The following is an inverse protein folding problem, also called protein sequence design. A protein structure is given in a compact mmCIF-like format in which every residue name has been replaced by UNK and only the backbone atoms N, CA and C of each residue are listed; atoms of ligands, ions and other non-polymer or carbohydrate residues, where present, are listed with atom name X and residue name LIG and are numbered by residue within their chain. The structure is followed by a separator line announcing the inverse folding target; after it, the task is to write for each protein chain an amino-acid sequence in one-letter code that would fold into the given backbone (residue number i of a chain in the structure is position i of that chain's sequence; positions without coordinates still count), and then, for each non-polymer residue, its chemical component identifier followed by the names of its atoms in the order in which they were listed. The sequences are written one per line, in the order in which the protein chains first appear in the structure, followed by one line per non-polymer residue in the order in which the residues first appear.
data_IF_750889746808
#
_entry.id   IF_750889746808
#
_cell.length_a   1.000
_cell.length_b   1.000
_cell.length_c   1.000
_cell.angle_alpha   90.00
_cell.angle_beta   90.00
_cell.angle_gamma   90.00
#
_symmetry.space_group_name_H-M   'P 1'
#
loop_
_entity.id
_entity.type
_entity.pdbx_description
1 polymer ?
#
# COMPACT_ATOMS: atom_id res chain seq x y z
N UNK A 1 35.62 -31.08 -13.58
CA UNK A 1 34.22 -31.10 -13.79
C UNK A 1 33.71 -29.91 -13.05
N UNK A 2 33.35 -28.56 -14.23
CA UNK A 2 33.06 -27.83 -13.03
C UNK A 2 30.95 -27.66 -13.42
N UNK A 3 30.69 -27.46 -12.39
CA UNK A 3 29.64 -27.31 -11.99
C UNK A 3 29.11 -25.73 -12.68
N UNK A 4 28.52 -25.91 -13.64
CA UNK A 4 28.50 -24.53 -15.12
C UNK A 4 27.32 -23.63 -13.86
N UNK A 5 27.96 -22.91 -13.18
CA UNK A 5 27.52 -21.58 -12.56
C UNK A 5 26.42 -20.99 -13.77
N UNK A 6 25.29 -20.72 -13.22
CA UNK A 6 24.57 -20.11 -14.04
C UNK A 6 24.94 -18.51 -14.46
N UNK A 7 24.82 -18.19 -15.51
CA UNK A 7 25.23 -16.77 -15.99
C UNK A 7 24.84 -15.64 -14.73
N UNK A 8 25.31 -14.92 -14.56
CA UNK A 8 24.80 -13.85 -13.42
C UNK A 8 23.87 -12.96 -14.17
N UNK A 9 22.19 -12.35 -13.32
CA UNK A 9 21.62 -12.34 -14.45
C UNK A 9 21.50 -10.81 -13.82
N UNK A 10 21.33 -9.60 -14.77
CA UNK A 10 20.91 -8.06 -14.35
C UNK A 10 19.49 -7.82 -14.74
N UNK A 11 18.72 -6.81 -14.15
CA UNK A 11 17.76 -6.34 -14.56
C UNK A 11 17.76 -5.29 -14.82
N UNK A 12 17.35 -4.64 -16.14
CA UNK A 12 16.89 -2.83 -16.25
C UNK A 12 15.29 -2.78 -16.44
N UNK A 13 14.83 -1.73 -15.60
CA UNK A 13 13.61 -1.42 -15.59
C UNK A 13 13.26 -0.20 -15.98
N UNK A 14 12.42 0.40 -17.23
CA UNK A 14 12.33 1.13 -17.66
C UNK A 14 11.17 1.89 -17.25
N UNK A 15 11.45 3.06 -16.30
CA UNK A 15 10.83 4.42 -15.84
C UNK A 15 10.64 5.73 -16.21
N UNK A 16 11.15 5.85 -17.52
CA UNK A 16 11.62 7.32 -18.07
C UNK A 16 10.06 7.93 -18.82
N UNK A 17 9.21 7.18 -19.11
CA UNK A 17 8.10 7.67 -19.62
C UNK A 17 7.04 8.57 -18.91
N UNK A 18 6.76 9.52 -19.91
CA UNK A 18 6.05 10.93 -19.38
C UNK A 18 4.66 10.64 -18.69
N UNK A 19 3.92 9.56 -18.99
CA UNK A 19 2.61 9.28 -18.50
C UNK A 19 1.58 10.55 -18.55
N UNK A 20 1.54 10.92 -20.05
CA UNK A 20 0.31 12.06 -20.43
C UNK A 20 -0.73 11.86 -20.14
N UNK A 21 -1.44 10.54 -20.66
CA UNK A 21 -2.71 10.16 -20.23
C UNK A 21 -2.82 9.49 -18.99
N UNK A 22 -2.15 10.06 -17.64
CA UNK A 22 -2.33 9.57 -16.50
C UNK A 22 -3.08 11.63 -16.01
N UNK A 23 -2.29 12.32 -16.64
CA UNK A 23 -3.08 13.58 -16.58
C UNK A 23 -2.68 13.89 -14.84
N UNK A 24 -1.50 13.66 -14.64
CA UNK A 24 -1.50 13.99 -13.50
C UNK A 24 0.16 14.40 -13.30
N UNK A 25 0.70 15.21 -12.30
CA UNK A 25 1.49 16.08 -12.25
C UNK A 25 2.93 15.23 -10.70
N UNK A 26 2.18 14.00 -10.82
CA UNK A 26 3.18 13.07 -10.02
C UNK A 26 3.78 11.80 -11.06
N UNK A 27 4.61 11.48 -11.06
CA UNK A 27 5.48 10.50 -11.57
C UNK A 27 4.32 9.51 -12.38
N UNK A 28 4.73 8.57 -13.19
CA UNK A 28 3.28 7.65 -13.62
C UNK A 28 4.02 6.42 -12.68
N UNK A 29 5.21 5.85 -12.60
CA UNK A 29 5.51 4.64 -11.82
C UNK A 29 5.68 5.05 -10.45
N UNK A 30 5.15 6.20 -9.43
CA UNK A 30 4.92 6.22 -8.31
C UNK A 30 3.58 6.24 -7.87
N UNK A 31 2.29 6.42 -8.82
CA UNK A 31 0.88 6.12 -7.96
C UNK A 31 0.57 4.81 -7.23
N UNK A 32 0.15 5.18 -6.44
CA UNK A 32 0.26 3.59 -5.67
C UNK A 32 -0.84 2.61 -6.06
N UNK A 33 -0.47 1.52 -5.70
CA UNK A 33 -1.24 0.34 -5.56
C UNK A 33 -1.39 -0.41 -4.45
N UNK A 34 -2.49 -0.91 -3.44
CA UNK A 34 -2.38 -1.28 -2.87
C UNK A 34 -1.54 -0.87 -1.53
N UNK A 35 -1.49 0.62 -1.37
CA UNK A 35 -0.10 1.07 0.04
C UNK A 35 1.76 1.28 -1.05
N UNK A 36 1.36 0.63 -2.20
CA UNK A 36 3.06 1.04 -2.77
C UNK A 36 3.11 1.47 -4.07
N UNK A 37 4.28 2.34 -4.34
CA UNK A 37 4.30 2.74 -5.33
C UNK A 37 4.04 1.47 -6.81
N UNK A 38 3.70 1.92 -7.99
CA UNK A 38 3.46 0.62 -9.39
C UNK A 38 5.25 0.27 -9.46
N UNK A 39 5.93 1.29 -9.22
CA UNK A 39 7.29 0.39 -9.44
C UNK A 39 7.83 -0.17 -8.71
N UNK A 40 7.51 -0.26 -7.36
CA UNK A 40 7.68 -0.84 -6.29
C UNK A 40 7.21 -2.31 -6.24
N UNK A 41 6.20 -2.99 -6.97
CA UNK A 41 5.60 -4.28 -7.69
C UNK A 41 6.62 -4.50 -8.14
N UNK A 42 7.14 -4.23 -9.15
CA UNK A 42 8.03 -4.38 -10.16
C UNK A 42 9.38 -4.81 -10.00
N UNK A 43 10.15 -4.19 -8.79
CA UNK A 43 10.92 -3.99 -7.74
C UNK A 43 11.25 -5.96 -7.56
N UNK A 44 9.74 -5.59 -6.67
CA UNK A 44 9.84 -6.84 -5.92
C UNK A 44 9.89 -8.06 -6.80
N UNK A 45 9.19 -8.23 -7.86
CA UNK A 45 9.42 -9.42 -8.58
C UNK A 45 10.97 -9.56 -9.24
N UNK A 46 11.44 -8.25 -9.39
CA UNK A 46 12.43 -8.29 -10.09
C UNK A 46 13.78 -9.17 -8.88
N UNK A 47 13.22 -9.02 -8.04
CA UNK A 47 14.80 -9.17 -6.73
C UNK A 47 14.17 -10.60 -6.78
N UNK A 48 13.15 -11.54 -7.09
CA UNK A 48 13.10 -12.77 -6.78
C UNK A 48 13.78 -13.05 -7.84
N UNK A 49 14.25 -12.56 -8.96
CA UNK A 49 15.65 -13.67 -9.79
C UNK A 49 16.90 -13.53 -8.81
N UNK A 50 17.20 -12.99 -7.74
CA UNK A 50 18.32 -12.57 -6.94
C UNK A 50 19.29 -12.01 -7.95
N UNK A 51 19.34 -11.10 -8.51
CA UNK A 51 20.32 -10.47 -10.05
C UNK A 51 21.27 -9.61 -9.29
N UNK A 52 22.32 -10.03 -9.80
CA UNK A 52 23.63 -8.56 -9.81
C UNK A 52 23.57 -7.25 -9.68
N UNK A 53 22.29 -6.85 -10.68
CA UNK A 53 22.78 -5.55 -10.62
C UNK A 53 21.18 -5.18 -10.64
N UNK A 54 20.46 -4.45 -10.11
CA UNK A 54 19.27 -3.50 -10.60
C UNK A 54 19.03 -2.12 -11.43
N UNK A 55 18.84 -2.11 -12.28
CA UNK A 55 19.37 -0.29 -12.76
C UNK A 55 17.65 -0.17 -13.58
N UNK A 56 17.28 0.87 -12.56
CA UNK A 56 15.86 1.72 -13.15
C UNK A 56 16.34 2.86 -14.30
N UNK A 57 15.74 3.03 -15.20
CA UNK A 57 16.23 4.29 -16.66
C UNK A 57 14.85 5.11 -16.06
N UNK A 58 14.86 6.34 -15.60
CA UNK A 58 14.26 7.23 -15.10
C UNK A 58 14.54 8.16 -16.39
N UNK A 59 13.40 9.18 -16.67
CA UNK A 59 13.79 10.19 -17.41
C UNK A 59 12.64 11.53 -16.77
N UNK A 60 11.76 11.71 -17.63
CA UNK A 60 10.34 12.70 -17.13
C UNK A 60 10.59 12.54 -15.75
N UNK A 61 10.56 13.77 -14.30
CA UNK A 61 10.33 13.96 -12.91
C UNK A 61 11.79 12.97 -12.36
N UNK A 62 12.29 12.44 -13.21
CA UNK A 62 13.80 11.94 -13.01
C UNK A 62 14.43 11.93 -10.95
N UNK A 63 14.30 13.44 -10.90
CA UNK A 63 14.37 13.84 -9.55
C UNK A 63 13.24 13.15 -8.43
N UNK A 64 12.34 13.15 -8.71
CA UNK A 64 11.09 12.51 -7.75
C UNK A 64 10.88 11.30 -7.88
N UNK A 65 11.40 10.36 -8.63
CA UNK A 65 11.46 9.17 -8.79
C UNK A 65 12.54 8.59 -7.75
N UNK A 66 13.68 8.70 -8.03
CA UNK A 66 14.92 9.04 -7.44
C UNK A 66 14.49 9.34 -5.71
N UNK A 67 14.28 10.37 -5.37
CA UNK A 67 13.70 10.48 -4.33
C UNK A 67 12.91 9.57 -3.28
N UNK A 68 12.19 9.20 -3.92
CA UNK A 68 11.12 8.16 -3.87
C UNK A 68 11.93 6.55 -3.20
N UNK A 69 12.34 6.32 -4.07
CA UNK A 69 13.38 5.03 -4.02
C UNK A 69 14.52 4.74 -3.21
N UNK A 70 15.05 6.49 -2.78
CA UNK A 70 16.20 6.44 -2.15
C UNK A 70 16.97 5.41 -1.39
N UNK A 71 15.30 4.81 -0.45
CA UNK A 71 16.06 4.32 1.07
C UNK A 71 16.22 2.67 0.19
N UNK A 72 16.55 2.45 -0.80
CA UNK A 72 16.35 1.17 -1.82
C UNK A 72 18.22 0.86 -2.33
N UNK A 73 19.07 0.44 -1.62
CA UNK A 73 20.33 0.64 -1.84
C UNK A 73 20.58 -0.09 -2.63
N UNK A 74 20.27 -1.28 -3.46
CA UNK A 74 20.17 -1.77 -4.52
C UNK A 74 20.07 -1.74 -5.73
N UNK A 75 19.47 -0.37 -5.70
CA UNK A 75 19.49 0.26 -7.31
C UNK A 75 20.29 0.96 -8.00
N UNK A 76 20.75 1.61 -8.94
CA UNK A 76 21.50 1.96 -9.62
C UNK A 76 20.45 2.60 -10.92
N UNK A 77 20.92 3.84 -11.20
CA UNK A 77 19.60 4.86 -12.38
C UNK A 77 20.28 5.43 -13.18
N UNK A 78 19.62 5.29 -14.23
CA UNK A 78 20.18 6.03 -15.09
C UNK A 78 19.57 6.50 -16.03
N UNK A 79 19.77 8.03 -16.62
CA UNK A 79 18.80 8.94 -16.87
C UNK A 79 18.84 9.03 -19.01
N UNK A 80 17.62 8.74 -18.79
CA UNK A 80 16.99 9.16 -20.67
C UNK A 80 16.78 10.37 -20.93
N UNK A 81 17.46 11.26 -21.34
CA UNK A 81 17.17 12.60 -21.66
C UNK A 81 18.09 12.71 -22.94
N UNK A 82 16.84 13.18 -24.31
CA UNK A 82 15.62 13.24 -24.35
C UNK A 82 15.10 12.39 -24.19
N UNK A 83 13.85 11.67 -24.14
CA UNK A 83 13.15 10.06 -24.45
C UNK A 83 12.84 10.02 -26.19
N UNK A 84 13.63 9.18 -26.36
CA UNK A 84 13.67 8.94 -28.07
C UNK A 84 13.34 7.40 -28.07
N UNK A 85 12.38 6.98 -27.30
CA UNK A 85 11.67 5.76 -27.53
C UNK A 85 12.59 4.46 -26.51
N UNK A 86 11.74 3.08 -26.41
CA UNK A 86 12.45 2.22 -25.42
C UNK A 86 14.09 1.91 -25.86
N UNK A 87 14.39 1.76 -27.00
CA UNK A 87 15.73 1.70 -27.34
C UNK A 87 16.51 2.29 -26.91
N UNK A 88 16.38 3.50 -27.13
CA UNK A 88 17.21 4.65 -25.97
C UNK A 88 17.02 4.73 -25.09
N UNK A 89 15.88 4.14 -24.27
CA UNK A 89 15.77 3.52 -22.42
C UNK A 89 16.68 2.92 -22.36
N UNK A 90 16.75 2.15 -23.21
CA UNK A 90 17.51 0.62 -22.47
C UNK A 90 19.39 1.28 -22.86
N UNK A 91 19.59 1.72 -23.79
CA UNK A 91 20.95 2.19 -24.09
C UNK A 91 21.53 3.13 -23.21
N UNK A 92 20.95 3.85 -22.33
CA UNK A 92 21.01 4.66 -20.89
C UNK A 92 21.50 3.29 -20.10
N UNK A 93 21.26 2.14 -19.55
CA UNK A 93 21.88 1.53 -19.00
C UNK A 93 23.24 0.42 -19.48
N UNK A 94 23.12 1.08 -20.58
CA UNK A 94 25.09 0.36 -21.28
C UNK A 94 25.86 0.90 -20.36
N UNK A 95 26.18 1.92 -19.49
CA UNK A 95 26.95 2.43 -18.38
C UNK A 95 26.98 1.45 -17.09
N UNK A 96 25.87 1.45 -16.99
CA UNK A 96 26.11 0.84 -15.63
C UNK A 96 25.80 -0.55 -15.59
N UNK A 97 26.24 -0.95 -17.06
CA UNK A 97 26.65 -2.71 -17.03
C UNK A 97 27.59 -2.73 -17.93
N UNK A 98 28.72 -1.77 -17.69
CA UNK A 98 29.75 -1.75 -18.51
C UNK A 98 30.73 -3.17 -18.00
N UNK A 99 31.55 -3.51 -18.70
CA UNK A 99 31.91 -5.03 -18.48
C UNK A 99 31.69 -6.27 -18.13
N UNK A 100 30.06 -6.25 -18.09
CA UNK A 100 29.36 -6.96 -17.35
C UNK A 100 28.92 -8.34 -18.26
N UNK A 101 28.43 -9.31 -18.04
CA UNK A 101 28.34 -10.53 -18.69
C UNK A 101 27.00 -11.27 -18.04
N UNK A 102 26.57 -12.14 -19.20
CA UNK A 102 25.19 -12.77 -18.50
C UNK A 102 23.94 -12.31 -19.54
N UNK A 103 23.19 -12.53 -18.40
CA UNK A 103 21.70 -12.13 -19.44
C UNK A 103 20.99 -10.82 -18.48
N UNK A 104 20.52 -10.01 -19.53
CA UNK A 104 19.73 -8.71 -18.62
C UNK A 104 18.46 -9.33 -18.87
N UNK A 105 17.50 -9.29 -17.89
CA UNK A 105 15.93 -9.10 -17.94
C UNK A 105 15.76 -7.52 -18.00
N UNK A 106 14.65 -7.07 -19.40
CA UNK A 106 14.01 -6.26 -19.23
C UNK A 106 12.90 -6.05 -18.79
N UNK A 107 12.06 -4.98 -18.08
CA UNK A 107 11.10 -5.13 -17.52
C UNK A 107 10.72 -3.68 -17.45
N UNK A 108 9.48 -3.25 -17.65
CA UNK A 108 8.23 -2.03 -17.92
C UNK A 108 7.77 -2.06 -16.34
N UNK A 109 8.65 -0.64 -15.84
CA UNK A 109 8.14 0.11 -14.58
C UNK A 109 6.61 0.43 -14.61
N UNK A 110 5.94 0.14 -15.59
CA UNK A 110 4.27 -0.17 -15.62
C UNK A 110 3.38 -1.01 -15.83
N UNK A 111 4.01 -2.11 -15.22
CA UNK A 111 3.59 -3.32 -15.51
C UNK A 111 3.89 -4.68 -14.52
N UNK A 112 2.90 -4.19 -12.88
CA UNK A 112 3.16 -4.63 -11.61
C UNK A 112 2.60 -5.97 -11.49
N UNK A 113 1.80 -6.13 -12.26
CA UNK A 113 1.27 -7.49 -11.98
C UNK A 113 1.94 -9.45 -12.72
N UNK A 114 3.21 -8.63 -12.91
CA UNK A 114 4.50 -9.53 -13.94
C UNK A 114 5.03 -10.37 -12.28
N UNK A 115 4.19 -12.05 -12.75
CA UNK A 115 4.51 -12.74 -11.54
C UNK A 115 6.11 -13.43 -11.90
N UNK A 116 6.86 -13.43 -10.65
CA UNK A 116 7.99 -14.16 -10.07
C UNK A 116 8.18 -15.39 -10.72
N UNK A 117 7.06 -16.40 -11.25
CA UNK A 117 7.29 -17.76 -11.81
C UNK A 117 7.32 -17.55 -13.15
N UNK A 118 6.57 -16.15 -13.75
CA UNK A 118 6.96 -16.08 -14.90
C UNK A 118 8.20 -15.65 -15.30
N UNK A 119 8.69 -14.30 -15.17
CA UNK A 119 10.51 -14.47 -14.78
C UNK A 119 11.36 -15.39 -14.82
N UNK A 120 10.82 -16.28 -14.00
CA UNK A 120 11.99 -17.61 -13.85
C UNK A 120 11.62 -18.31 -15.36
N UNK A 121 10.15 -18.67 -15.84
CA UNK A 121 10.33 -19.14 -16.94
C UNK A 121 10.97 -18.61 -18.12
N UNK A 122 11.08 -17.08 -18.28
CA UNK A 122 11.90 -16.46 -19.20
C UNK A 122 13.02 -16.49 -19.14
N UNK A 123 14.00 -16.64 -18.11
CA UNK A 123 15.74 -17.02 -17.76
C UNK A 123 15.83 -18.06 -17.96
N UNK A 124 15.04 -19.16 -17.54
CA UNK A 124 15.01 -20.57 -17.96
C UNK A 124 15.06 -20.61 -19.61
N UNK A 125 14.02 -20.70 -19.97
CA UNK A 125 13.96 -20.61 -21.90
C UNK A 125 14.75 -20.05 -22.21
N UNK A 126 15.62 -18.41 -21.96
CA UNK A 126 16.48 -17.98 -22.72
C UNK A 126 17.82 -18.94 -22.18
N UNK A 127 18.08 -19.03 -21.24
CA UNK A 127 19.12 -20.51 -21.05
C UNK A 127 19.03 -21.58 -21.91
N UNK A 128 18.20 -22.43 -21.99
CA UNK A 128 17.95 -23.35 -22.22
C UNK A 128 18.14 -23.90 -23.77
N UNK A 129 17.56 -22.31 -24.49
CA UNK A 129 17.48 -22.31 -26.10
C UNK A 129 19.41 -21.67 -25.95
N UNK A 130 20.07 -21.22 -25.50
CA UNK A 130 21.17 -20.02 -25.69
C UNK A 130 20.45 -18.92 -26.82
N UNK A 131 20.27 -18.35 -25.71
CA UNK A 131 18.98 -17.61 -27.00
C UNK A 131 19.79 -16.29 -27.06
N UNK A 132 20.03 -15.33 -27.80
CA UNK A 132 20.41 -14.37 -27.84
C UNK A 132 19.14 -12.85 -27.46
N UNK A 133 18.01 -13.13 -27.88
CA UNK A 133 16.58 -12.62 -26.63
C UNK A 133 15.33 -13.27 -26.70
N UNK A 134 14.95 -13.32 -25.60
CA UNK A 134 13.85 -13.80 -25.18
C UNK A 134 12.66 -13.37 -24.79
N UNK A 135 11.50 -13.45 -25.33
CA UNK A 135 10.45 -12.29 -25.24
C UNK A 135 9.38 -13.11 -24.58
N UNK A 136 8.61 -12.24 -23.82
CA UNK A 136 7.54 -12.76 -23.45
C UNK A 136 6.34 -12.06 -24.11
N UNK A 137 4.89 -13.32 -24.59
CA UNK A 137 4.41 -12.71 -25.63
C UNK A 137 2.70 -13.05 -24.53
N UNK A 138 1.99 -12.52 -25.24
CA UNK A 138 0.34 -13.33 -24.42
C UNK A 138 -0.65 -12.83 -25.70
N UNK A 139 -1.40 -14.02 -25.56
CA UNK A 139 -2.56 -14.03 -26.60
C UNK A 139 -3.74 -13.08 -26.20
N UNK A 140 -4.16 -12.34 -26.95
CA UNK A 140 -5.28 -11.23 -26.07
C UNK A 140 -6.44 -11.05 -27.55
N UNK A 141 -8.04 -10.93 -26.57
CA UNK A 141 -8.57 -10.95 -27.67
C UNK A 141 -8.97 -9.42 -28.17
N UNK A 142 -8.13 -8.79 -27.50
CA UNK A 142 -8.63 -7.37 -28.55
C UNK A 142 -6.72 -6.37 -27.94
N UNK A 143 -5.93 -6.15 -29.14
CA UNK A 143 -4.49 -6.31 -29.41
C UNK A 143 -4.62 -5.18 -29.46
N UNK A 144 -5.14 -3.97 -29.44
CA UNK A 144 -5.05 -2.68 -29.98
C UNK A 144 -4.06 -1.89 -28.64
N UNK A 145 -3.16 -1.34 -29.34
CA UNK A 145 -2.09 -0.26 -28.88
C UNK A 145 -0.66 -1.48 -28.05
N UNK A 146 -1.12 -2.61 -28.79
CA UNK A 146 0.16 -3.56 -28.80
C UNK A 146 1.13 -3.13 -29.94
N UNK A 147 2.51 -3.87 -29.79
CA UNK A 147 3.21 -4.55 -30.68
C UNK A 147 2.63 -6.11 -31.23
N UNK A 148 2.37 -6.36 -32.56
CA UNK A 148 2.45 -7.91 -32.72
C UNK A 148 3.32 -8.41 -32.74
N UNK A 149 3.19 -9.73 -32.93
CA UNK A 149 4.17 -11.26 -33.26
C UNK A 149 4.39 -11.50 -34.73
N UNK A 150 5.00 -11.33 -35.49
CA UNK A 150 4.63 -11.66 -36.99
C UNK A 150 5.58 -13.29 -36.65
N UNK A 151 5.30 -13.97 -37.17
CA UNK A 151 5.71 -15.62 -36.88
C UNK A 151 5.73 -16.25 -38.71
N UNK A 152 6.81 -16.31 -39.14
CA UNK A 152 7.10 -17.00 -40.09
C UNK A 152 8.11 -18.42 -39.80
N UNK A 153 7.41 -19.73 -40.22
CA UNK A 153 7.34 -21.41 -39.50
C UNK A 153 7.19 -21.61 -38.25
N UNK A 154 6.66 -21.14 -37.38
CA UNK A 154 6.42 -21.17 -36.23
C UNK A 154 7.55 -20.26 -35.13
N UNK A 155 8.43 -19.65 -35.82
CA UNK A 155 9.31 -19.09 -35.12
C UNK A 155 8.94 -17.53 -35.14
N UNK A 156 9.54 -16.49 -34.49
CA UNK A 156 8.79 -14.84 -34.61
C UNK A 156 9.82 -14.51 -35.54
N UNK A 157 9.48 -13.86 -36.06
CA UNK A 157 10.29 -13.29 -37.53
C UNK A 157 10.20 -11.86 -37.09
N UNK A 158 9.47 -11.12 -36.42
CA UNK A 158 9.63 -9.31 -36.27
C UNK A 158 8.61 -8.99 -34.97
N UNK A 159 8.33 -7.89 -34.61
CA UNK A 159 7.64 -7.55 -33.90
C UNK A 159 7.40 -6.52 -34.61
N UNK A 160 5.86 -5.82 -34.72
CA UNK A 160 5.17 -4.67 -35.80
C UNK A 160 4.26 -3.92 -34.66
N UNK A 161 4.80 -2.69 -34.98
CA UNK A 161 4.41 -1.48 -33.57
C UNK A 161 2.87 -1.28 -34.18
N UNK A 162 1.81 -1.17 -33.36
CA UNK A 162 0.53 -1.15 -34.01
C UNK A 162 0.29 0.64 -34.99
N UNK A 163 0.77 1.39 -34.72
CA UNK A 163 0.99 2.13 -35.86
C UNK A 163 1.38 2.14 -36.85
N UNK A 164 2.97 1.06 -36.91
CA UNK A 164 3.08 0.87 -38.27
C UNK A 164 3.05 -0.72 -39.25
N UNK A 165 2.08 -1.48 -38.48
CA UNK A 165 1.37 -2.35 -38.41
C UNK A 165 0.22 -2.46 -39.66
N UNK A 166 0.36 -3.02 -40.84
CA UNK A 166 -0.69 -3.49 -41.75
C UNK A 166 -2.05 -4.07 -41.09
N UNK A 167 -3.31 -4.12 -42.12
CA UNK A 167 -4.27 -4.29 -41.74
C UNK A 167 -4.23 -5.83 -40.93
N UNK A 168 -3.36 -6.77 -42.27
CA UNK A 168 -3.24 -8.48 -41.65
C UNK A 168 -2.87 -8.08 -40.78
N UNK A 169 -1.22 -7.47 -40.11
CA UNK A 169 -0.89 -7.54 -39.25
C UNK A 169 -1.61 -6.74 -37.62
N UNK A 170 -2.41 -6.39 -37.89
CA UNK A 170 -3.16 -5.45 -36.47
C UNK A 170 -4.44 -6.43 -36.23
N UNK A 171 -4.42 -7.49 -36.76
CA UNK A 171 -5.51 -8.96 -36.57
C UNK A 171 -5.05 -10.11 -36.14
N UNK A 172 -3.60 -10.01 -35.82
CA UNK A 172 -3.00 -10.83 -35.09
C UNK A 172 -3.04 -10.45 -33.52
N UNK A 173 -3.89 -11.57 -32.54
CA UNK A 173 -3.84 -11.88 -31.40
C UNK A 173 -2.81 -11.70 -30.39
N UNK A 174 -1.63 -12.18 -31.11
CA UNK A 174 -0.39 -12.56 -29.95
C UNK A 174 0.07 -11.11 -29.83
N UNK A 175 0.47 -11.05 -28.90
CA UNK A 175 1.05 -9.40 -28.29
C UNK A 175 2.50 -9.47 -28.17
N UNK A 176 3.53 -8.22 -28.81
CA UNK A 176 4.82 -8.59 -27.23
C UNK A 176 4.40 -7.51 -25.88
N UNK A 177 4.49 -8.11 -25.11
CA UNK A 177 4.68 -7.76 -23.56
C UNK A 177 5.40 -6.32 -23.68
N UNK A 178 6.95 -6.52 -23.96
CA UNK A 178 7.25 -5.52 -23.69
C UNK A 178 8.86 -5.56 -22.71
N UNK A 179 8.60 -7.04 -22.26
CA UNK A 179 9.45 -7.84 -21.12
C UNK A 179 10.28 -8.67 -22.13
N UNK A 180 11.51 -8.75 -21.59
CA UNK A 180 12.69 -9.58 -22.34
C UNK A 180 13.59 -10.28 -22.09
N UNK A 181 14.42 -11.37 -22.07
CA UNK A 181 15.72 -11.44 -21.81
C UNK A 181 16.84 -11.35 -22.38
N UNK A 182 17.98 -10.76 -23.00
CA UNK A 182 19.03 -10.89 -23.39
C UNK A 182 19.98 -11.82 -23.02
N UNK A 183 21.04 -12.23 -24.01
CA UNK A 183 22.25 -12.23 -23.66
C UNK A 183 23.06 -10.65 -23.74
N UNK A 184 23.71 -9.87 -22.80
CA UNK A 184 25.00 -9.07 -22.98
C UNK A 184 25.64 -8.63 -23.67
N UNK A 185 26.25 -9.62 -24.52
CA UNK A 185 27.55 -10.03 -25.32
C UNK A 185 26.64 -9.17 -26.70
N UNK A 186 25.40 -9.86 -27.21
CA UNK A 186 25.36 -8.93 -28.77
C UNK A 186 24.43 -7.26 -28.38
N UNK A 187 24.62 -7.84 -27.83
CA UNK A 187 23.31 -6.48 -26.86
C UNK A 187 23.18 -4.97 -27.76
N UNK A 188 24.59 -4.88 -26.66
CA UNK A 188 24.69 -3.33 -27.25
C UNK A 188 25.19 -2.87 -28.84
N UNK A 189 25.93 -3.87 -29.45
CA UNK A 189 26.10 -3.55 -30.40
C UNK A 189 25.01 -3.75 -31.52
N UNK A 190 23.67 -4.75 -31.51
CA UNK A 190 22.66 -4.80 -31.86
C UNK A 190 22.05 -3.50 -31.52
N UNK A 191 21.52 -2.77 -30.50
CA UNK A 191 21.22 -1.50 -30.53
C UNK A 191 21.65 0.00 -30.94
N UNK A 192 22.80 -0.44 -31.43
CA UNK A 192 23.52 0.61 -32.07
C UNK A 192 23.13 0.20 -33.52
N UNK A 193 22.63 -0.34 -34.09
CA UNK A 193 22.12 -1.20 -35.37
C UNK A 193 20.62 -0.54 -35.42
N UNK A 194 19.82 0.28 -34.29
CA UNK A 194 18.23 0.60 -34.47
C UNK A 194 18.12 1.76 -34.90
N UNK A 195 17.66 2.09 -36.06
CA UNK A 195 17.12 3.19 -36.87
C UNK A 195 15.83 3.64 -36.25
N UNK A 196 15.31 5.22 -36.34
CA UNK A 196 14.35 5.78 -36.35
C UNK A 196 13.19 6.29 -37.24
N UNK A 197 13.35 5.73 -38.24
CA UNK A 197 12.90 5.40 -39.90
C UNK A 197 11.45 4.76 -39.38
N UNK A 198 10.54 5.21 -38.32
CA UNK A 198 9.12 4.72 -38.44
C UNK A 198 8.10 5.85 -37.73
N UNK A 199 6.86 5.05 -38.28
CA UNK A 199 5.55 6.37 -37.82
C UNK A 199 5.71 7.03 -36.92
N UNK A 200 6.66 7.05 -35.88
CA UNK A 200 6.63 7.99 -34.83
C UNK A 200 8.36 8.42 -34.53
N UNK A 201 9.08 8.67 -35.29
CA UNK A 201 10.38 8.90 -35.52
C UNK A 201 11.50 8.18 -34.23
N UNK A 202 11.02 7.33 -33.60
CA UNK A 202 11.52 6.85 -32.33
C UNK A 202 12.63 5.49 -32.55
N UNK A 203 13.25 5.06 -31.55
CA UNK A 203 13.99 3.70 -31.45
C UNK A 203 13.09 2.90 -31.21
N UNK A 204 12.63 2.13 -31.82
CA UNK A 204 11.71 1.27 -31.22
C UNK A 204 12.59 -0.33 -30.86
N UNK A 205 12.59 -0.70 -29.94
CA UNK A 205 13.18 -2.00 -28.97
C UNK A 205 12.98 -3.55 -29.65
N UNK A 206 11.81 -3.26 -30.47
CA UNK A 206 11.07 -4.36 -31.47
C UNK A 206 12.05 -4.52 -32.44
N UNK A 207 12.53 -3.67 -32.91
CA UNK A 207 13.36 -3.99 -33.78
C UNK A 207 14.81 -4.86 -33.75
N UNK A 208 15.00 -5.32 -32.70
CA UNK A 208 16.46 -5.72 -32.01
C UNK A 208 15.63 -7.71 -32.08
N UNK A 209 14.10 -7.87 -32.26
CA UNK A 209 14.21 -9.62 -33.04
C UNK A 209 14.47 -9.52 -34.61
N UNK A 210 14.16 -8.41 -35.33
CA UNK A 210 14.18 -8.78 -36.80
C UNK A 210 16.12 -8.26 -36.74
N UNK A 211 16.87 -7.62 -36.42
CA UNK A 211 18.29 -7.55 -36.38
C UNK A 211 19.08 -9.07 -35.61
N UNK A 212 18.65 -9.19 -34.78
CA UNK A 212 19.28 -10.99 -34.23
C UNK A 212 18.66 -12.23 -35.39
N UNK A 213 17.55 -12.13 -35.55
CA UNK A 213 17.03 -13.01 -36.72
C UNK A 213 18.05 -12.98 -38.33
N UNK A 214 18.41 -11.12 -38.15
CA UNK A 214 19.36 -11.27 -39.89
C UNK A 214 20.67 -11.77 -39.25
N UNK A 215 21.32 -11.88 -37.71
CA UNK A 215 22.49 -11.85 -37.11
C UNK A 215 22.75 -13.40 -37.21
N UNK A 216 21.59 -14.34 -37.65
CA UNK A 216 21.53 -16.08 -37.22
C UNK A 216 21.33 -16.17 -35.40
N UNK A 217 21.12 -15.00 -34.71
CA UNK A 217 20.73 -15.08 -33.36
C UNK A 217 19.66 -15.79 -33.11
N UNK A 218 19.32 -16.86 -32.32
CA UNK A 218 18.08 -17.48 -31.94
C UNK A 218 17.44 -16.42 -30.59
N UNK A 219 15.89 -16.24 -31.55
CA UNK A 219 15.23 -15.28 -30.61
C UNK A 219 13.74 -16.03 -29.98
N UNK A 220 13.26 -16.49 -28.73
CA UNK A 220 12.49 -17.74 -28.60
C UNK A 220 11.35 -16.45 -27.90
N UNK A 221 10.35 -17.14 -27.90
CA UNK A 221 9.46 -16.51 -26.60
C UNK A 221 8.42 -17.50 -25.68
N UNK A 222 8.15 -17.00 -24.68
CA UNK A 222 7.60 -17.76 -23.51
C UNK A 222 6.30 -16.43 -23.47
N UNK A 223 4.95 -17.58 -23.92
CA UNK A 223 3.94 -17.32 -24.51
C UNK A 223 3.39 -17.41 -22.75
N UNK A 224 1.72 -16.64 -22.72
CA UNK A 224 0.98 -16.60 -21.39
C UNK A 224 -0.17 -16.75 -21.88
N UNK A 225 -1.07 -17.99 -21.77
CA UNK A 225 -2.27 -18.11 -21.65
C UNK A 225 -2.97 -17.04 -21.49
N UNK A 226 -2.61 -16.00 -20.58
CA UNK A 226 -3.43 -14.53 -20.39
C UNK A 226 -2.64 -13.08 -20.70
N UNK A 227 -3.34 -12.28 -20.75
CA UNK A 227 -2.38 -11.19 -20.92
C UNK A 227 -2.49 -10.40 -19.00
N UNK A 228 -3.16 -10.74 -18.34
CA UNK A 228 -2.98 -9.88 -17.09
C UNK A 228 -1.94 -9.79 -16.13
N UNK A 229 -0.77 -10.60 -16.59
CA UNK A 229 0.40 -10.13 -16.13
C UNK A 229 1.08 -9.13 -16.69
N UNK A 230 0.75 -8.79 -18.02
CA UNK A 230 1.62 -8.11 -19.29
C UNK A 230 0.87 -6.48 -19.09
N UNK A 231 -0.06 -6.12 -17.96
CA UNK A 231 -1.20 -5.59 -18.32
C UNK A 231 -0.22 -3.76 -17.75
N UNK A 232 0.23 -3.33 -19.06
CA UNK A 232 0.51 -2.03 -18.71
C UNK A 232 -0.70 -0.63 -17.91
N UNK A 233 0.04 -0.06 -17.06
CA UNK A 233 -0.94 1.47 -16.67
C UNK A 233 -0.65 2.35 -17.74
N UNK A 234 -1.69 3.35 -17.78
CA UNK A 234 -1.23 4.67 -18.85
C UNK A 234 -2.52 5.45 -18.40
N UNK A 235 -3.42 4.60 -17.67
CA UNK A 235 -4.68 6.08 -17.46
C UNK A 235 -4.65 5.03 -16.30
N UNK A 236 -5.83 6.25 -15.30
CA UNK A 236 -6.47 6.54 -14.62
C UNK A 236 -7.21 5.33 -14.22
N UNK A 237 -7.80 4.81 -15.36
CA UNK A 237 -9.01 3.34 -15.32
C UNK A 237 -8.32 2.27 -15.31
N UNK A 238 -6.99 2.04 -16.09
CA UNK A 238 -6.03 0.97 -16.03
C UNK A 238 -5.81 0.83 -14.40
N UNK A 239 -5.10 1.90 -13.59
CA UNK A 239 -4.88 2.23 -12.62
C UNK A 239 -5.97 1.45 -11.49
N UNK A 240 -7.15 1.89 -11.67
CA UNK A 240 -8.00 1.35 -11.21
C UNK A 240 -8.42 -0.21 -11.20
N UNK A 241 -8.34 -0.83 -12.21
CA UNK A 241 -8.49 -2.22 -12.78
C UNK A 241 -7.26 -2.88 -12.03
N UNK A 242 -6.61 -2.79 -12.62
CA UNK A 242 -4.92 -3.72 -11.64
C UNK A 242 -4.99 -3.12 -10.35
N UNK A 243 -5.51 -2.05 -9.69
CA UNK A 243 -5.55 -2.26 -8.22
C UNK A 243 -6.43 -3.19 -7.84
N UNK A 244 -7.74 -3.01 -8.18
CA UNK A 244 -8.75 -4.20 -8.14
C UNK A 244 -8.04 -5.64 -8.58
N UNK A 245 -7.63 -6.07 -8.84
CA UNK A 245 -6.67 -7.34 -9.51
C UNK A 245 -5.85 -7.67 -8.06
N UNK A 246 -4.91 -6.35 -8.09
CA UNK A 246 -4.20 -6.45 -6.64
C UNK A 246 -4.88 -6.82 -5.16
N UNK A 247 -5.48 -6.35 -5.02
CA UNK A 247 -6.43 -6.09 -3.90
C UNK A 247 -7.44 -7.63 -3.58
N UNK A 248 -7.29 -8.39 -4.90
CA UNK A 248 -8.11 -9.47 -4.81
C UNK A 248 -7.20 -10.43 -4.55
N UNK A 249 -6.27 -10.36 -4.70
CA UNK A 249 -5.58 -11.22 -4.85
C UNK A 249 -4.77 -11.34 -3.70
N UNK A 250 -5.00 -10.40 -3.03
CA UNK A 250 -4.27 -10.08 -1.50
C UNK A 250 -5.32 -10.74 -0.74
N UNK A 251 -7.05 -10.34 -0.51
CA UNK A 251 -8.05 -10.41 -0.20
C UNK A 251 -8.19 -12.42 -0.59
N UNK A 252 -7.37 -12.98 -1.58
CA UNK A 252 -7.67 -14.57 -1.67
C UNK A 252 -6.43 -15.26 -1.25
N UNK A 253 -5.19 -14.58 -0.64
CA UNK A 253 -4.01 -14.84 0.06
C UNK A 253 -4.82 -15.25 1.64
N UNK A 254 -5.36 -14.09 2.07
CA UNK A 254 -5.79 -14.04 3.30
C UNK A 254 -6.60 -14.82 3.61
N UNK A 255 -7.65 -15.38 2.76
CA UNK A 255 -8.60 -16.42 3.03
C UNK A 255 -8.44 -17.72 2.94
N UNK A 256 -7.18 -17.89 2.26
CA UNK A 256 -6.61 -19.16 2.05
C UNK A 256 -5.81 -19.12 3.29
N UNK A 257 -5.28 -18.24 3.93
CA UNK A 257 -4.79 -18.49 5.45
C UNK A 257 -5.46 -18.12 6.65
N UNK A 258 -6.61 -18.72 6.18
CA UNK A 258 -7.67 -18.81 7.35
C UNK A 258 -8.36 -17.44 7.72
N UNK A 259 -8.64 -16.07 6.88
CA UNK A 259 -8.95 -14.97 7.36
C UNK A 259 -10.64 -15.00 6.81
N UNK A 260 -11.73 -14.99 7.53
CA UNK A 260 -13.24 -14.74 6.80
C UNK A 260 -13.29 -13.45 5.76
N UNK A 261 -13.18 -13.19 5.07
CA UNK A 261 -13.61 -12.05 4.34
C UNK A 261 -15.25 -11.99 3.75
N UNK A 262 -15.78 -11.45 4.79
CA UNK A 262 -17.39 -11.54 4.02
C UNK A 262 -17.54 -10.86 2.76
N UNK A 263 -17.20 -9.71 2.40
CA UNK A 263 -17.48 -9.04 1.10
C UNK A 263 -15.48 -8.39 0.41
N UNK A 264 -15.37 -9.64 -0.04
CA UNK A 264 -13.76 -8.98 -0.63
C UNK A 264 -13.75 -8.15 -1.52
N UNK A 265 -15.08 -8.02 -2.88
CA UNK A 265 -15.27 -6.95 -3.24
C UNK A 265 -15.25 -5.45 -2.77
N UNK A 266 -15.83 -5.42 -1.46
CA UNK A 266 -15.89 -3.46 -0.70
C UNK A 266 -14.56 -4.02 0.22
N UNK A 267 -13.81 -4.77 0.72
CA UNK A 267 -12.51 -4.91 1.67
C UNK A 267 -11.44 -4.76 1.26
N UNK A 268 -10.89 -3.50 1.35
CA UNK A 268 -9.75 -3.07 0.87
C UNK A 268 -8.35 -2.97 2.14
N UNK A 269 -7.75 -4.02 1.53
CA UNK A 269 -6.59 -4.67 2.40
C UNK A 269 -5.02 -3.94 1.54
N UNK A 270 -4.41 -3.56 2.27
CA UNK A 270 -3.05 -2.96 1.34
C UNK A 270 -1.92 -4.34 1.63
N UNK A 271 -0.67 -4.45 0.97
CA UNK A 271 -0.25 -5.22 0.82
C UNK A 271 0.66 -5.47 1.58
N UNK A 272 1.17 -4.75 3.24
CA UNK A 272 1.68 -4.43 3.82
C UNK A 272 1.27 -5.01 5.30
N UNK A 273 -0.66 -5.23 5.50
CA UNK A 273 -0.98 -5.39 6.42
C UNK A 273 -0.82 -7.19 6.72
N UNK A 274 -1.11 -7.36 8.18
CA UNK A 274 -0.95 -8.98 8.32
C UNK A 274 -2.14 -9.10 9.00
N UNK A 275 -3.27 -10.49 8.80
CA UNK A 275 -4.16 -10.93 9.52
C UNK A 275 -4.10 -12.44 9.94
N UNK A 276 -4.42 -12.42 11.20
CA UNK A 276 -4.04 -13.69 11.57
C UNK A 276 -5.49 -14.85 11.32
N UNK A 277 -5.46 -16.16 11.49
CA UNK A 277 -6.82 -17.11 11.37
C UNK A 277 -7.70 -16.42 12.11
N UNK A 278 -8.97 -17.18 11.67
CA UNK A 278 -9.89 -16.77 12.38
C UNK A 278 -10.54 -15.51 12.55
N UNK A 279 -9.96 -14.70 12.08
CA UNK A 279 -10.97 -13.44 12.04
C UNK A 279 -11.41 -12.77 11.29
N UNK A 280 -12.24 -12.33 11.65
CA UNK A 280 -13.94 -12.01 10.87
C UNK A 280 -13.50 -10.49 10.44
N UNK A 281 -13.41 -10.36 9.28
CA UNK A 281 -13.33 -9.09 8.39
C UNK A 281 -14.82 -8.24 7.54
N UNK A 282 -15.69 -7.64 8.04
CA UNK A 282 -16.78 -7.14 7.69
C UNK A 282 -16.59 -6.44 6.19
N UNK A 283 -17.71 -6.24 5.41
CA UNK A 283 -17.85 -5.32 4.51
C UNK A 283 -17.68 -3.74 4.62
N UNK A 284 -16.75 -3.47 3.36
CA UNK A 284 -16.25 -1.76 3.50
C UNK A 284 -15.02 -1.72 4.37
N UNK A 285 -14.66 -2.49 5.18
CA UNK A 285 -13.47 -2.43 5.97
C UNK A 285 -12.38 -1.89 5.06
N UNK A 286 -11.34 -0.88 5.76
CA UNK A 286 -9.92 -0.52 5.00
C UNK A 286 -8.84 -0.55 5.84
N UNK A 287 -7.58 -1.73 6.00
CA UNK A 287 -6.83 -2.04 6.23
C UNK A 287 -5.66 -1.37 5.69
N UNK A 288 -4.85 -0.10 6.32
CA UNK A 288 -3.89 -0.09 5.20
C UNK A 288 -2.35 0.59 6.31
N UNK A 289 -1.04 0.20 5.38
CA UNK A 289 -0.04 0.36 6.16
C UNK A 289 0.78 -0.46 6.34
N UNK A 290 1.33 -0.42 7.82
CA UNK A 290 2.46 -1.89 8.04
C UNK A 290 1.02 -1.92 9.67
N UNK A 291 -0.63 -2.21 9.38
CA UNK A 291 -1.05 -2.92 10.07
C UNK A 291 -1.29 -4.29 10.08
N UNK A 292 -1.41 -4.56 11.36
CA UNK A 292 -1.19 -5.85 11.98
C UNK A 292 -2.57 -6.02 13.03
N UNK A 293 -3.15 -7.05 12.45
CA UNK A 293 -4.73 -7.79 13.19
C UNK A 293 -4.20 -9.26 13.94
N UNK A 294 -4.63 -9.36 14.87
CA UNK A 294 -4.38 -10.86 15.55
C UNK A 294 -5.44 -11.42 14.89
N UNK A 295 -5.13 -13.04 15.65
CA UNK A 295 -6.41 -14.05 15.16
C UNK A 295 -7.42 -13.89 16.08
N UNK A 296 -8.94 -14.59 15.69
CA UNK A 296 -9.95 -14.46 16.38
C UNK A 296 -10.52 -13.44 16.34
N UNK A 297 -9.79 -12.13 15.81
CA UNK A 297 -10.56 -10.60 15.94
C UNK A 297 -12.02 -10.40 15.01
N UNK A 298 -12.39 -9.70 15.25
CA UNK A 298 -13.81 -8.97 14.47
C UNK A 298 -13.83 -7.90 14.33
N UNK A 299 -13.58 -6.93 12.58
CA UNK A 299 -13.33 -6.14 12.41
C UNK A 299 -14.80 -5.71 11.76
N UNK A 300 -15.49 -5.00 12.54
CA UNK A 300 -16.95 -4.84 11.73
C UNK A 300 -16.72 -3.40 10.77
N UNK A 301 -17.74 -3.21 9.73
CA UNK A 301 -18.49 -3.00 8.94
C UNK A 301 -18.04 -1.28 8.93
N UNK A 302 -17.21 -0.70 7.83
CA UNK A 302 -16.65 0.87 7.44
C UNK A 302 -16.24 0.63 8.49
N UNK A 303 -15.24 -0.05 8.87
CA UNK A 303 -13.91 0.84 9.92
C UNK A 303 -12.63 1.17 8.82
N UNK A 304 -11.81 2.02 9.26
CA UNK A 304 -10.08 2.31 8.54
C UNK A 304 -9.55 2.00 9.68
N UNK A 305 -8.32 1.32 9.39
CA UNK A 305 -7.32 1.05 10.72
C UNK A 305 -5.71 1.30 9.79
N UNK A 306 -5.34 2.19 10.25
CA UNK A 306 -3.78 2.75 9.87
C UNK A 306 -2.98 2.24 10.74
N UNK A 307 -1.52 1.77 10.49
CA UNK A 307 0.08 1.82 11.45
C UNK A 307 -0.83 1.33 12.71
N UNK A 308 -1.63 0.49 12.87
CA UNK A 308 -2.05 -0.09 14.06
C UNK A 308 -1.57 -1.35 14.28
N UNK A 309 -1.86 -2.06 15.54
CA UNK A 309 -0.91 -3.16 16.12
C UNK A 309 -2.36 -3.85 17.02
N UNK A 310 -2.97 -4.38 16.47
CA UNK A 310 -4.77 -5.33 16.71
C UNK A 310 -4.29 -6.38 17.16
N UNK A 311 -4.56 -6.66 18.63
CA UNK A 311 -4.24 -7.97 18.79
C UNK A 311 -5.19 -9.53 19.12
N UNK A 312 -5.12 -10.34 19.32
CA UNK A 312 -5.99 -11.52 19.32
C UNK A 312 -7.35 -11.22 20.02
N UNK A 313 -8.51 -11.73 19.29
CA UNK A 313 -9.97 -11.52 19.90
C UNK A 313 -10.48 -10.17 20.40
N UNK A 314 -10.20 -9.62 19.48
CA UNK A 314 -10.03 -7.99 19.67
C UNK A 314 -11.40 -7.70 18.85
N UNK A 315 -12.46 -6.87 19.06
CA UNK A 315 -13.87 -6.40 18.60
C UNK A 315 -13.49 -5.05 18.24
N UNK A 316 -13.60 -4.95 16.65
CA UNK A 316 -13.69 -3.11 16.52
C UNK A 316 -15.24 -3.15 15.71
N UNK A 317 -16.15 -2.54 16.50
CA UNK A 317 -16.96 -2.41 15.87
C UNK A 317 -17.40 -1.07 15.12
N UNK A 318 -18.63 -1.27 14.32
CA UNK A 318 -18.95 0.07 13.07
C UNK A 318 -18.06 1.34 12.97
N UNK A 319 -17.69 1.82 12.03
CA UNK A 319 -17.24 3.51 11.23
C UNK A 319 -16.78 3.58 12.67
N UNK A 320 -15.29 2.61 12.92
CA UNK A 320 -14.25 3.25 13.95
C UNK A 320 -13.22 3.84 12.63
N UNK A 321 -12.61 4.93 13.48
CA UNK A 321 -11.01 5.28 12.77
C UNK A 321 -9.75 4.90 13.71
N UNK A 322 -8.83 3.97 13.66
CA UNK A 322 -7.81 3.74 14.35
C UNK A 322 -6.92 4.21 13.43
N UNK A 323 -5.74 5.17 14.00
CA UNK A 323 -4.81 5.47 13.59
C UNK A 323 -3.30 5.34 14.83
N UNK A 324 -2.34 4.56 14.37
CA UNK A 324 -0.70 4.90 14.72
C UNK A 324 -1.25 4.20 16.27
N UNK A 325 -2.21 2.96 16.31
CA UNK A 325 -2.39 2.70 17.72
C UNK A 325 -2.26 0.70 18.31
N UNK A 326 -2.11 0.81 19.27
CA UNK A 326 -1.82 -0.54 19.76
C UNK A 326 -3.06 -1.03 20.33
N UNK A 327 -4.25 -1.94 20.36
CA UNK A 327 -5.34 -2.76 20.56
C UNK A 327 -4.49 -3.66 21.40
N UNK A 328 -4.38 -4.24 22.85
CA UNK A 328 -4.35 -5.65 23.09
C UNK A 328 -5.77 -6.15 23.33
N UNK A 329 -5.80 -7.62 23.61
CA UNK A 329 -6.07 -8.79 23.65
C UNK A 329 -7.18 -8.73 23.92
N UNK A 330 -8.81 -8.86 23.53
CA UNK A 330 -9.86 -8.93 24.14
C UNK A 330 -10.37 -7.89 24.49
N UNK A 331 -10.01 -6.69 24.01
CA UNK A 331 -10.35 -5.81 24.26
C UNK A 331 -11.48 -4.84 22.70
N UNK A 332 -12.59 -4.49 23.27
CA UNK A 332 -13.55 -3.61 22.49
C UNK A 332 -13.63 -2.31 22.13
N UNK A 333 -13.88 -1.97 21.03
CA UNK A 333 -13.17 -0.57 20.48
C UNK A 333 -14.52 -0.28 19.44
N UNK A 334 -15.91 0.54 19.84
CA UNK A 334 -16.54 1.26 18.49
C UNK A 334 -18.07 1.39 19.26
N UNK A 335 -19.03 1.61 18.64
CA UNK A 335 -18.99 1.90 17.12
C UNK A 335 -18.58 3.43 17.26
N UNK A 336 -18.45 4.23 16.11
CA UNK A 336 -17.99 5.12 15.75
C UNK A 336 -16.81 6.19 16.84
N UNK A 337 -16.05 5.09 17.01
CA UNK A 337 -14.86 6.19 18.33
C UNK A 337 -13.90 6.12 17.19
N UNK A 338 -12.83 7.21 17.27
CA UNK A 338 -11.72 7.81 17.02
C UNK A 338 -10.73 7.43 17.57
N UNK A 339 -9.74 7.16 17.27
CA UNK A 339 -8.48 6.45 17.54
C UNK A 339 -7.21 6.99 17.08
N UNK A 340 -6.95 8.31 17.53
CA UNK A 340 -5.29 9.10 16.66
C UNK A 340 -4.21 8.63 17.12
N UNK A 341 -3.33 9.18 16.46
CA UNK A 341 -1.76 8.20 16.81
C UNK A 341 -1.42 8.10 18.36
N UNK A 342 -0.58 7.48 18.69
CA UNK A 342 0.36 7.23 20.04
C UNK A 342 -0.43 6.37 21.15
N UNK A 343 -1.74 5.84 21.04
CA UNK A 343 -2.56 5.05 21.74
C UNK A 343 -1.72 3.42 22.05
N UNK A 344 -2.14 3.46 23.87
CA UNK A 344 -2.00 2.09 23.90
C UNK A 344 -3.42 1.56 24.72
N UNK A 345 -4.09 0.70 24.43
CA UNK A 345 -5.32 0.18 24.50
C UNK A 345 -5.07 -1.16 25.57
N UNK A 346 -5.25 -1.28 26.59
CA UNK A 346 -4.75 -2.51 27.05
C UNK A 346 -5.66 -3.76 27.29
N UNK A 347 -5.71 -4.65 27.81
CA UNK A 347 -6.26 -6.14 27.88
C UNK A 347 -7.79 -5.44 28.27
N UNK A 348 -8.22 -6.60 27.61
CA UNK A 348 -10.34 -6.33 27.59
C UNK A 348 -10.25 -5.13 28.24
N UNK A 349 -9.73 -3.87 27.57
CA UNK A 349 -10.54 -2.67 27.77
C UNK A 349 -11.70 -2.48 26.80
N UNK A 350 -12.55 -1.05 27.31
CA UNK A 350 -13.75 -1.04 26.35
C UNK A 350 -13.57 0.59 26.07
N UNK A 351 -13.64 0.60 24.74
CA UNK A 351 -13.70 2.04 24.55
C UNK A 351 -14.92 2.31 23.63
N UNK A 352 -16.26 2.55 24.01
CA UNK A 352 -17.59 3.04 23.19
C UNK A 352 -17.52 4.19 22.28
N UNK A 353 -18.75 4.51 21.95
CA UNK A 353 -19.54 5.25 20.88
C UNK A 353 -19.01 6.64 21.00
N UNK A 354 -18.51 7.47 19.55
CA UNK A 354 -18.19 8.70 20.02
C UNK A 354 -16.89 8.98 20.97
N UNK A 355 -16.26 8.34 21.36
CA UNK A 355 -14.95 8.16 22.08
C UNK A 355 -13.70 8.40 21.27
N UNK A 356 -13.13 9.38 21.77
CA UNK A 356 -11.76 10.12 21.15
C UNK A 356 -10.73 10.05 21.57
N UNK A 357 -9.56 9.13 21.37
CA UNK A 357 -8.47 8.91 21.91
C UNK A 357 -7.04 9.78 21.15
N UNK A 358 -6.09 9.95 22.04
CA UNK A 358 -5.32 10.81 21.42
C UNK A 358 -3.81 10.79 22.43
N UNK A 359 -3.07 10.22 22.06
CA UNK A 359 -1.83 10.10 22.67
C UNK A 359 -1.71 9.50 24.38
N UNK A 360 -3.04 7.98 24.58
CA UNK A 360 -3.68 7.65 25.74
C UNK A 360 -3.27 6.76 25.67
N UNK A 361 -2.68 6.25 26.54
CA UNK A 361 -2.44 5.12 27.77
C UNK A 361 -3.82 4.82 28.08
N UNK A 362 -4.58 3.51 27.90
CA UNK A 362 -6.35 3.23 28.76
C UNK A 362 -5.35 1.74 29.17
N UNK A 363 -5.52 1.73 30.77
CA UNK A 363 -5.10 0.18 31.44
C UNK A 363 -6.14 -0.85 30.92
N UNK A 364 -5.62 -1.66 31.52
CA UNK A 364 -6.55 -3.31 31.34
C UNK A 364 -7.51 -3.12 31.75
N UNK A 365 -8.50 -3.99 31.55
CA UNK A 365 -10.04 -3.71 32.14
C UNK A 365 -10.52 -2.39 31.89
N UNK A 366 -10.29 -1.03 31.83
CA UNK A 366 -10.61 0.01 31.73
C UNK A 366 -11.56 -0.07 31.06
N UNK A 367 -12.79 1.03 31.25
CA UNK A 367 -14.02 1.48 30.01
C UNK A 367 -14.11 3.14 30.19
N UNK A 368 -13.76 3.38 28.65
CA UNK A 368 -14.44 4.70 28.31
C UNK A 368 -15.51 4.74 27.24
N UNK A 369 -16.97 4.41 27.60
CA UNK A 369 -17.95 3.93 27.04
C UNK A 369 -18.67 4.66 26.37
N UNK A 370 -18.74 6.01 26.07
CA UNK A 370 -19.53 7.48 26.22
C UNK A 370 -19.08 8.26 26.16
N UNK A 371 -19.08 9.52 24.49
CA UNK A 371 -18.87 10.76 24.75
C UNK A 371 -17.81 11.55 25.08
N UNK A 372 -16.11 10.92 25.28
CA UNK A 372 -15.22 11.31 26.06
C UNK A 372 -14.27 11.98 24.79
N UNK A 373 -13.46 13.06 25.31
CA UNK A 373 -12.15 13.09 25.04
C UNK A 373 -11.53 12.83 26.06
N UNK A 374 -10.12 12.11 25.73
CA UNK A 374 -9.47 11.42 26.54
C UNK A 374 -8.00 11.65 25.48
N UNK A 375 -7.34 13.37 25.85
CA UNK A 375 -5.94 13.46 25.44
C UNK A 375 -4.99 13.53 26.46
N UNK A 376 -3.53 13.12 26.07
CA UNK A 376 -2.40 13.12 26.68
C UNK A 376 -2.73 12.66 28.07
N UNK A 377 -3.20 11.24 28.40
CA UNK A 377 -3.42 10.69 29.24
C UNK A 377 -3.11 9.46 29.85
N UNK A 378 -2.85 9.08 30.60
CA UNK A 378 -2.37 7.97 31.54
C UNK A 378 -3.53 7.24 32.35
N UNK A 379 -4.20 6.75 32.16
CA UNK A 379 -5.35 5.77 32.56
C UNK A 379 -5.04 4.32 33.08
N UNK A 380 -5.09 4.25 33.93
CA UNK A 380 -4.38 3.16 34.98
C UNK A 380 -5.89 1.88 34.62
N UNK A 381 -5.41 0.53 35.21
CA UNK A 381 -6.18 -0.85 35.12
C UNK A 381 -7.93 -0.44 35.60
N UNK A 382 -8.86 -1.07 35.58
CA UNK A 382 -9.97 -1.03 36.08
C UNK A 382 -10.08 -0.01 36.60
N UNK A 383 -10.53 1.52 35.32
CA UNK A 383 -10.62 2.89 35.87
C UNK A 383 -12.39 2.67 35.13
N UNK A 384 -13.14 3.21 35.62
CA UNK A 384 -14.65 3.59 34.97
C UNK A 384 -14.64 5.13 34.53
N UNK A 385 -14.73 5.37 33.07
CA UNK A 385 -14.86 7.06 32.71
C UNK A 385 -15.68 7.03 32.19
N UNK A 386 -16.73 7.92 33.06
CA UNK A 386 -18.09 8.49 33.12
C UNK A 386 -18.05 8.96 31.53
N UNK A 387 -19.82 8.65 30.86
CA UNK A 387 -19.86 9.87 29.70
C UNK A 387 -20.20 11.43 29.68
N UNK A 388 -19.22 11.95 28.68
CA UNK A 388 -19.10 13.52 28.57
C UNK A 388 -17.77 13.65 29.66
N UNK A 389 -16.50 12.57 29.78
CA UNK A 389 -15.69 13.15 30.25
C UNK A 389 -15.14 13.87 29.32
N UNK A 390 -14.28 15.12 29.75
CA UNK A 390 -12.69 15.69 29.03
C UNK A 390 -11.79 15.78 29.69
N UNK A 391 -10.54 15.50 29.22
CA UNK A 391 -9.33 15.82 29.57
C UNK A 391 -8.67 17.01 29.03
N UNK A 392 -8.68 18.62 29.44
CA UNK A 392 -8.61 19.92 29.15
C UNK A 392 -7.54 19.91 29.85
N UNK A 393 -6.63 19.32 28.18
CA UNK A 393 -5.01 19.57 28.12
C UNK A 393 -4.14 20.03 27.22
N UNK A 394 -4.71 21.75 26.96
CA UNK A 394 -4.64 22.36 26.48
C UNK A 394 -4.63 24.02 27.02
N UNK A 395 -3.78 24.70 27.87
CA UNK A 395 -3.93 25.65 28.02
C UNK A 395 -3.68 27.41 27.31
N UNK A 396 -4.17 26.58 26.11
CA UNK A 396 -3.93 27.75 24.88
C UNK A 396 -2.41 27.93 24.31
N UNK A 397 -1.37 27.37 24.83
CA UNK A 397 -0.27 27.24 25.00
C UNK A 397 0.74 26.45 24.79
N UNK A 398 0.62 25.09 25.76
CA UNK A 398 0.86 24.09 26.01
C UNK A 398 -0.07 22.87 26.63
N UNK A 399 0.31 21.62 26.48
CA UNK A 399 -0.18 20.48 26.93
C UNK A 399 0.33 19.88 27.78
N UNK A 400 -0.72 19.53 28.40
CA UNK A 400 -0.27 18.67 29.76
C UNK A 400 -0.97 17.45 29.87
N UNK A 401 -0.31 16.89 30.89
CA UNK A 401 -1.08 15.24 30.94
C UNK A 401 -2.19 15.25 32.15
N UNK A 402 -3.08 14.49 32.09
CA UNK A 402 -3.87 13.92 33.13
C UNK A 402 -3.61 12.46 33.20
N UNK A 403 -3.31 12.32 34.60
CA UNK A 403 -3.50 10.72 35.66
C UNK A 403 -4.32 10.64 35.86
N UNK A 404 -4.86 9.30 35.55
CA UNK A 404 -6.35 8.65 36.55
C UNK A 404 -5.65 6.97 36.80
N UNK A 405 -5.47 7.03 38.04
CA UNK A 405 -4.56 5.75 38.49
C UNK A 405 -5.69 4.73 39.01
N UNK A 406 -4.91 3.82 38.68
CA UNK A 406 -5.93 2.24 39.03
C UNK A 406 -7.78 2.18 39.85
N UNK A 407 -8.55 2.07 39.20
CA UNK A 407 -9.84 1.94 40.10
C UNK A 407 -10.68 2.90 39.89
N UNK A 408 -9.72 3.98 39.59
CA UNK A 408 -10.18 5.16 39.90
C UNK A 408 -11.96 5.10 38.97
N UNK A 409 -12.91 6.11 39.54
CA UNK A 409 -14.04 6.20 38.96
C UNK A 409 -14.55 7.58 38.41
N UNK A 410 -14.80 8.09 37.51
CA UNK A 410 -14.70 9.33 37.00
C UNK A 410 -16.16 9.62 36.73
N UNK A 411 -17.03 10.49 37.35
CA UNK A 411 -18.22 10.81 37.43
C UNK A 411 -18.69 11.22 35.44
N UNK A 412 -19.88 11.20 35.42
CA UNK A 412 -20.53 11.68 34.13
C UNK A 412 -20.34 13.05 33.37
N UNK A 413 -20.16 13.60 32.64
CA UNK A 413 -20.12 15.28 32.46
C UNK A 413 -18.75 15.89 33.63
N UNK A 414 -17.58 14.68 33.51
CA UNK A 414 -16.42 15.74 34.44
C UNK A 414 -15.45 16.47 33.33
N UNK A 415 -15.03 17.78 33.67
CA UNK A 415 -13.91 18.09 33.20
C UNK A 415 -12.32 18.20 33.79
N UNK A 416 -11.65 17.41 33.63
CA UNK A 416 -10.30 16.93 34.34
C UNK A 416 -9.15 18.61 33.59
N UNK A 417 -9.24 19.25 34.60
CA UNK A 417 -8.33 20.73 34.03
C UNK A 417 -6.81 20.01 34.48
N UNK A 418 -6.23 20.06 33.28
CA UNK A 418 -4.81 18.97 33.28
C UNK A 418 -3.71 20.24 33.20
N UNK A 419 -2.45 19.90 34.13
CA UNK A 419 -2.06 19.11 34.91
C UNK A 419 -2.94 18.50 35.90
N UNK A 420 -3.53 17.17 36.10
CA UNK A 420 -4.39 16.78 37.52
C UNK A 420 -3.99 15.23 37.28
N UNK A 421 -4.36 14.14 38.73
CA UNK A 421 -4.18 12.95 38.81
C UNK A 421 -5.40 12.82 39.59
N UNK A 422 -5.17 11.94 39.24
CA UNK A 422 -6.85 11.37 39.94
C UNK A 422 -6.53 10.15 40.70
N UNK A 423 -6.40 9.70 42.14
CA UNK A 423 -5.61 8.97 42.56
C UNK A 423 -6.48 7.53 42.78
N UNK A 424 -5.51 6.97 43.03
CA UNK A 424 -5.78 5.08 43.01
C UNK A 424 -7.20 4.89 43.70
N UNK A 425 -8.25 4.40 43.36
CA UNK A 425 -9.48 4.08 43.77
C UNK A 425 -10.28 5.37 44.42
N UNK A 426 -10.14 6.24 43.58
CA UNK A 426 -10.71 7.56 43.74
C UNK A 426 -11.90 7.68 43.42
N UNK A 427 -12.72 8.71 43.89
CA UNK A 427 -14.20 8.73 42.87
C UNK A 427 -14.34 10.69 42.38
N UNK A 428 -14.62 10.69 41.27
CA UNK A 428 -15.06 12.02 41.12
C UNK A 428 -16.66 12.45 40.67
N UNK A 429 -17.14 13.41 41.41
CA UNK A 429 -18.69 12.94 41.51
C UNK A 429 -18.87 13.98 40.22
N UNK A 430 -20.28 13.76 39.43
CA UNK A 430 -20.36 14.02 38.15
C UNK A 430 -21.26 15.69 37.76
N UNK A 431 -20.76 16.08 36.77
CA UNK A 431 -20.89 17.28 36.40
C UNK A 431 -19.55 18.24 36.71
N UNK A 432 -18.55 17.60 37.61
CA UNK A 432 -16.99 18.46 38.63
C UNK A 432 -16.29 19.04 37.31
N UNK A 433 -15.98 19.88 37.51
CA UNK A 433 -14.74 20.45 36.66
C UNK A 433 -13.42 20.37 37.71
N UNK A 434 -12.58 19.40 37.86
CA UNK A 434 -11.20 19.21 38.87
C UNK A 434 -10.17 20.20 38.35
N UNK A 435 -9.66 20.73 39.42
CA UNK A 435 -8.67 21.85 38.82
C UNK A 435 -6.99 20.92 39.70
N UNK A 436 -7.40 20.40 40.71
CA UNK A 436 -6.73 20.08 41.86
C UNK A 436 -6.77 18.72 41.68
N UNK A 437 -5.53 17.99 42.02
CA UNK A 437 -5.14 16.32 42.64
C UNK A 437 -5.87 16.04 43.41
N UNK A 438 -7.00 14.74 43.13
CA UNK A 438 -7.82 13.68 43.85
C UNK A 438 -7.21 12.56 44.52
N UNK A 439 -6.80 13.02 46.32
CA UNK A 439 -6.12 12.04 46.77
C UNK A 439 -6.51 10.85 46.62
N UNK A 440 -6.14 9.45 46.22
CA UNK A 440 -6.39 8.13 46.62
C UNK A 440 -7.57 7.81 47.47
N UNK A 441 -8.46 6.85 46.93
CA UNK A 441 -9.51 6.50 47.73
C UNK A 441 -10.58 7.77 48.23
N UNK A 442 -10.19 9.35 47.85
CA UNK A 442 -11.03 10.31 47.98
C UNK A 442 -12.41 10.49 46.91
N UNK A 443 -13.15 11.35 47.38
CA UNK A 443 -14.46 11.94 46.68
C UNK A 443 -14.04 13.58 46.24
N UNK A 444 -13.72 13.02 45.15
CA UNK A 444 -13.46 15.09 44.40
C UNK A 444 -15.18 15.73 43.71
N UNK A 445 -15.17 16.34 44.37
CA UNK A 445 -16.22 17.27 44.06
C UNK A 445 -16.26 18.97 43.79
N UNK A 446 -16.59 19.27 42.63
CA UNK A 446 -16.43 20.40 41.68
C UNK A 446 -17.64 21.08 40.87
N UNK A 447 -18.25 21.38 41.71
CA UNK A 447 -19.92 21.74 41.04
C UNK A 447 -20.94 22.53 41.93
N UNK A 448 -21.63 23.21 41.80
CA UNK A 448 -22.36 24.20 42.56
C UNK A 448 -23.36 23.50 43.11
N UNK A 449 -24.30 23.55 44.40
CA UNK A 449 -24.75 23.31 45.12
C UNK A 449 -26.20 23.74 44.42
N UNK A 450 -26.80 22.53 44.05
CA UNK A 450 -28.60 22.48 43.18
C UNK A 450 -29.02 23.16 44.57
N UNK A 451 -30.53 24.35 43.80
CA UNK A 451 -31.54 25.17 44.09
C UNK A 451 -32.73 24.83 43.04
N UNK A 452 -33.20 24.29 44.45
CA UNK A 452 -34.93 24.53 43.53
C UNK A 452 -35.54 25.90 43.66
N UNK A 453 -36.46 26.09 42.66
CA UNK A 453 -36.87 27.08 42.71
C UNK A 453 -38.30 26.55 42.32
N UNK A 454 -39.56 26.51 43.22
CA UNK A 454 -40.81 26.05 43.38
C UNK A 454 -41.49 27.01 42.81
N UNK A 455 -42.53 27.04 41.87
CA UNK A 455 -43.35 27.27 40.83
C UNK A 455 -42.82 28.69 40.36
N UNK A 456 -41.62 28.28 39.78
CA UNK A 456 -41.20 28.87 38.30
C UNK A 456 -41.65 28.68 37.28
N UNK A 457 -42.03 27.92 37.11
CA UNK A 457 -42.78 27.90 35.49
C UNK A 457 -44.00 27.99 35.40
N UNK A 458 -44.69 27.97 36.55
CA UNK A 458 -46.18 28.67 36.88
C UNK A 458 -45.92 30.45 36.67
N UNK A 459 -45.30 30.61 37.26
CA UNK A 459 -44.78 32.18 37.22
C UNK A 459 -44.19 32.88 35.94
N UNK A 460 -43.96 32.05 35.19
CA UNK A 460 -42.84 32.06 33.83
C UNK A 460 -44.37 32.32 32.67
N UNK A 461 -45.37 31.46 33.11
CA UNK A 461 -46.64 31.26 32.08
C UNK A 461 -47.44 32.81 32.46
N UNK A 462 -47.41 33.43 33.36
CA UNK A 462 -47.83 34.68 33.60
C UNK A 462 -47.31 35.92 33.33
N UNK A 463 -46.02 35.87 32.99
CA UNK A 463 -45.88 36.93 32.51
C UNK A 463 -45.73 37.15 30.81
N UNK A 464 -47.02 36.19 30.35
CA UNK A 464 -47.04 36.11 28.97
C UNK A 464 -48.33 36.43 27.97
N UNK A 465 -48.96 36.82 29.61
CA UNK A 465 -50.02 37.49 29.47
C UNK A 465 -50.40 39.24 29.58
#
# INVERSE_FOLDING_TARGET
EGEGKTPPTHVVILAAGQGTRMKSRFPKVLHPIAGRPMVDHVLRTARSLSPSTITLVVGHQAAEVRRALAGQPDLQFALQEPQRGTAHALQQAEGALAGRHGTLVLLSGDVPLLSSATLRRLVDAHHAASAGATVVTALVGRPYGYGRIVRVDGRIARIVEERDASPAERAIREINSGIYAFDLAPLWDALRGIASTNAQGEFYLTDLVGIYNRRGLPVETVVLETADETRGINSRSELAEVSRIVRQTKNEELMAAGVTIIDPATTYIEDGVQVGADTVIHPGVILEGQTKVGSASEIHAYTRIVDSEIGDRVTVLNFCVILGTTIAEGAAVGPFAHLRPGNAVGERAKIGNFVELKKTTLGPGSKAPHLSYLGDATIGANVNVGAGTITCNYDGQRKHPTVIEDGAFIGSDTQLIAPVTVGKGAYVGAGSSITEDVPAGALGIARGRQTNVEGWVERKKTVKT
#
